data_IF_010993159460
#
_entry.id   IF_010993159460
#
_cell.length_a   1.000
_cell.length_b   1.000
_cell.length_c   1.000
_cell.angle_alpha   90.00
_cell.angle_beta   90.00
_cell.angle_gamma   90.00
#
_symmetry.space_group_name_H-M   'P 1'
#
loop_
_entity.id
_entity.type
_entity.pdbx_description
1 polymer ?
#
# COMPACT_ATOMS: atom_id res chain seq x y z
N UNK A 1 17.81 -28.57 55.35
CA UNK A 1 17.08 -27.37 54.05
C UNK A 1 18.37 -27.04 53.38
N UNK A 2 18.05 -27.13 52.07
CA UNK A 2 18.92 -26.01 50.98
C UNK A 2 17.92 -26.52 49.64
N UNK A 3 16.89 -25.64 50.05
CA UNK A 3 15.89 -25.67 48.21
C UNK A 3 16.93 -25.30 47.44
N UNK A 4 16.95 -26.45 46.45
CA UNK A 4 17.70 -26.40 44.93
C UNK A 4 16.19 -25.44 44.08
N UNK A 5 16.47 -23.89 43.70
CA UNK A 5 15.18 -23.28 43.32
C UNK A 5 16.18 -23.05 41.69
N UNK A 6 16.92 -23.78 40.49
CA UNK A 6 16.33 -23.76 39.23
C UNK A 6 15.87 -22.55 38.82
N UNK A 7 16.59 -22.09 38.31
CA UNK A 7 16.98 -20.81 37.35
C UNK A 7 16.28 -21.13 35.89
N UNK A 8 14.75 -20.74 36.35
CA UNK A 8 14.28 -20.87 34.63
C UNK A 8 13.90 -19.56 34.51
N UNK A 9 14.21 -19.58 32.94
CA UNK A 9 13.40 -18.83 31.95
C UNK A 9 12.76 -17.35 32.06
N UNK A 10 14.10 -16.43 31.73
CA UNK A 10 13.71 -15.35 30.82
C UNK A 10 13.84 -14.99 29.47
N UNK A 11 14.43 -16.04 28.67
CA UNK A 11 14.18 -15.93 27.00
C UNK A 11 12.83 -14.76 27.21
N UNK A 12 13.52 -13.82 26.99
CA UNK A 12 12.25 -12.90 26.44
C UNK A 12 11.89 -13.03 24.98
N UNK A 13 11.03 -13.71 24.52
CA UNK A 13 10.00 -13.40 23.62
C UNK A 13 9.91 -12.12 22.78
N UNK A 14 10.99 -11.41 21.92
CA UNK A 14 10.65 -10.53 21.34
C UNK A 14 10.01 -11.24 19.96
N UNK A 15 8.81 -11.25 20.48
CA UNK A 15 7.73 -11.42 19.11
C UNK A 15 7.97 -9.96 18.02
N UNK A 16 8.40 -9.97 17.35
CA UNK A 16 8.62 -8.93 16.53
C UNK A 16 6.98 -9.12 16.18
N UNK A 17 6.53 -7.95 16.53
CA UNK A 17 5.49 -7.77 15.94
C UNK A 17 5.42 -7.38 14.53
N UNK A 18 4.25 -8.08 14.15
CA UNK A 18 4.27 -8.50 12.73
C UNK A 18 3.50 -7.36 12.60
N UNK A 19 3.92 -6.53 12.10
CA UNK A 19 2.58 -5.16 11.98
C UNK A 19 1.95 -5.94 10.54
N UNK A 20 0.82 -6.33 11.04
CA UNK A 20 -0.28 -6.82 10.66
C UNK A 20 -0.55 -5.57 8.94
N UNK A 21 -0.32 -6.00 7.71
CA UNK A 21 -0.81 -4.99 6.60
C UNK A 21 -2.28 -5.00 7.49
N UNK A 22 -2.82 -3.80 7.48
CA UNK A 22 -4.32 -3.35 7.72
C UNK A 22 -4.78 -3.75 5.88
N UNK A 23 -5.73 -4.67 5.70
CA UNK A 23 -6.16 -5.02 4.97
C UNK A 23 -7.60 -5.05 5.17
N UNK A 24 -8.36 -4.22 3.59
CA UNK A 24 -9.48 -4.05 4.15
C UNK A 24 -10.63 -5.31 3.14
N UNK A 25 -9.71 -6.20 3.01
CA UNK A 25 -10.26 -7.83 2.41
C UNK A 25 -9.85 -7.85 1.09
N UNK A 26 -9.66 -9.31 0.89
CA UNK A 26 -9.67 -9.87 -0.22
C UNK A 26 -9.11 -8.97 -1.59
N UNK A 27 -10.31 -8.55 -1.97
CA UNK A 27 -10.23 -7.86 -3.68
C UNK A 27 -9.48 -6.24 -3.16
N UNK A 28 -9.36 -5.82 -2.15
CA UNK A 28 -8.27 -4.77 -1.46
C UNK A 28 -6.71 -4.96 -1.97
N UNK A 29 -6.52 -6.03 -1.44
CA UNK A 29 -5.19 -6.83 -1.50
C UNK A 29 -4.93 -7.21 -2.72
N UNK A 30 -5.92 -7.75 -3.59
CA UNK A 30 -5.44 -7.81 -5.29
C UNK A 30 -5.15 -6.91 -6.10
N UNK A 31 -6.19 -5.38 -5.49
CA UNK A 31 -5.40 -4.07 -6.15
C UNK A 31 -4.12 -3.82 -5.99
N UNK A 32 -3.52 -3.77 -4.89
CA UNK A 32 -2.29 -3.98 -4.25
C UNK A 32 -1.36 -4.60 -4.81
N UNK A 33 -1.62 -6.14 -5.15
CA UNK A 33 -0.71 -6.50 -5.39
C UNK A 33 -0.37 -6.79 -6.62
N UNK A 34 -1.34 -6.41 -7.82
CA UNK A 34 -1.84 -5.85 -8.83
C UNK A 34 -0.14 -4.74 -9.48
N UNK A 35 0.26 -3.65 -8.74
CA UNK A 35 0.29 -2.30 -8.42
C UNK A 35 2.19 -2.57 -7.70
N UNK A 36 1.98 -4.01 -6.76
CA UNK A 36 3.82 -4.12 -6.59
C UNK A 36 4.25 -5.75 -7.45
N UNK A 37 3.18 -6.03 -8.59
CA UNK A 37 3.53 -7.02 -9.14
C UNK A 37 4.38 -6.42 -10.52
N UNK A 38 4.90 -7.65 -11.40
CA UNK A 38 5.95 -7.15 -12.54
C UNK A 38 5.03 -6.70 -13.52
N UNK A 39 3.63 -6.53 -13.65
CA UNK A 39 2.71 -6.84 -14.81
C UNK A 39 2.66 -4.80 -15.04
N UNK A 40 2.70 -3.93 -13.73
CA UNK A 40 2.89 -2.53 -13.54
C UNK A 40 3.63 -1.75 -13.57
N UNK A 41 4.39 -1.77 -14.80
CA UNK A 41 5.65 -1.04 -15.16
C UNK A 41 6.41 0.03 -14.21
N UNK A 42 5.14 1.03 -14.47
CA UNK A 42 5.38 2.43 -13.65
C UNK A 42 5.21 2.17 -11.87
N UNK A 43 4.59 1.38 -11.42
CA UNK A 43 4.13 1.31 -10.46
C UNK A 43 5.64 0.26 -9.60
N UNK A 44 6.31 1.19 -8.26
CA UNK A 44 6.93 0.90 -7.25
C UNK A 44 6.23 0.29 -6.17
N UNK A 45 5.14 0.78 -5.44
CA UNK A 45 4.70 0.44 -4.37
C UNK A 45 3.08 0.56 -4.49
N UNK A 46 1.96 0.16 -3.82
CA UNK A 46 0.95 0.66 -3.56
C UNK A 46 0.56 0.15 -1.98
N UNK A 47 -0.69 0.93 -1.97
CA UNK A 47 -1.12 0.47 -0.52
C UNK A 47 -2.98 1.80 -0.67
N UNK A 48 -3.70 1.12 -0.04
CA UNK A 48 -4.62 2.00 0.34
C UNK A 48 -4.94 2.54 1.99
N UNK A 49 -4.78 4.07 1.48
CA UNK A 49 -4.96 4.77 2.45
C UNK A 49 -6.29 5.26 3.40
N UNK A 50 -7.25 4.44 2.81
CA UNK A 50 -8.59 4.08 3.57
C UNK A 50 -9.76 3.33 2.51
N UNK A 51 -10.61 3.02 2.78
CA UNK A 51 -11.46 1.68 1.75
C UNK A 51 -11.46 3.05 0.54
N UNK A 52 -12.06 3.94 0.50
CA UNK A 52 -11.48 4.82 -1.00
C UNK A 52 -10.91 5.89 -1.12
N UNK A 53 -9.42 5.39 -1.15
CA UNK A 53 -8.53 6.13 -1.57
C UNK A 53 -7.32 5.26 -1.64
N UNK A 54 -6.77 4.73 -2.53
CA UNK A 54 -5.49 4.31 -3.17
C UNK A 54 -4.52 5.27 -3.67
N UNK A 55 -3.14 4.84 -3.00
CA UNK A 55 -2.47 5.58 -3.38
C UNK A 55 -0.93 4.68 -4.24
N UNK A 56 0.01 4.96 -5.32
CA UNK A 56 0.33 4.46 -5.83
C UNK A 56 1.80 4.87 -6.38
N UNK A 57 3.11 4.90 -5.90
CA UNK A 57 3.99 5.01 -5.68
C UNK A 57 5.12 5.10 -6.99
N UNK A 58 5.43 5.77 -7.28
CA UNK A 58 6.27 5.83 -8.90
C UNK A 58 7.02 6.59 -8.85
N UNK A 59 8.38 6.79 -9.62
CA UNK A 59 9.19 7.66 -9.56
C UNK A 59 8.80 8.99 -10.84
N UNK A 60 9.02 10.38 -9.96
CA UNK A 60 8.95 11.40 -11.19
C UNK A 60 9.51 11.03 -12.31
N UNK A 61 8.85 10.97 -13.62
CA UNK A 61 9.84 11.33 -15.05
C UNK A 61 9.03 12.28 -16.00
N UNK A 62 8.90 13.82 -15.11
CA UNK A 62 8.18 14.59 -15.42
C UNK A 62 7.59 14.25 -16.84
N UNK A 63 6.55 13.14 -16.32
CA UNK A 63 5.24 12.71 -16.87
C UNK A 63 4.05 12.78 -16.17
N UNK A 64 2.82 13.41 -16.90
CA UNK A 64 1.65 13.46 -16.19
C UNK A 64 1.30 11.66 -16.09
N UNK A 65 0.86 11.43 -15.02
CA UNK A 65 0.26 10.26 -14.63
C UNK A 65 -1.17 10.32 -14.64
N UNK A 66 -1.71 11.38 -14.45
CA UNK A 66 -3.95 10.84 -14.52
C UNK A 66 -4.31 10.20 -15.65
N UNK A 67 -3.32 9.67 -16.71
CA UNK A 67 -4.01 8.60 -17.67
C UNK A 67 -3.88 7.15 -16.75
N UNK A 68 -2.27 6.82 -16.02
CA UNK A 68 -2.39 6.01 -15.06
C UNK A 68 -3.10 5.63 -14.20
N UNK A 69 -3.55 6.72 -13.22
CA UNK A 69 -4.33 6.55 -12.46
C UNK A 69 -5.28 6.39 -12.67
N UNK A 70 -6.06 6.98 -14.15
CA UNK A 70 -7.51 6.29 -15.06
C UNK A 70 -7.31 4.96 -15.12
N UNK A 71 -6.33 4.17 -15.56
CA UNK A 71 -5.95 2.79 -15.55
C UNK A 71 -6.33 2.22 -14.50
N UNK A 72 -5.56 2.68 -13.36
CA UNK A 72 -5.70 1.86 -11.75
C UNK A 72 -7.35 1.84 -11.80
N UNK A 73 -8.26 2.95 -11.86
CA UNK A 73 -9.88 2.46 -11.94
C UNK A 73 -10.32 1.46 -12.48
N UNK A 74 -9.95 0.95 -13.81
CA UNK A 74 -10.28 -0.08 -14.34
C UNK A 74 -9.68 -1.66 -13.78
N UNK A 75 -8.39 -1.56 -13.23
CA UNK A 75 -8.10 -2.59 -12.21
C UNK A 75 -8.93 -2.35 -11.00
N UNK A 76 -9.17 -1.46 -10.02
CA UNK A 76 -10.06 -1.71 -9.53
C UNK A 76 -11.76 -1.92 -9.52
N UNK A 77 -12.00 -1.77 -10.85
CA UNK A 77 -13.40 -2.21 -11.47
C UNK A 77 -13.30 -3.54 -11.72
N UNK A 78 -12.25 -4.23 -12.16
CA UNK A 78 -12.22 -5.69 -12.18
C UNK A 78 -11.98 -6.76 -11.07
N UNK A 79 -11.68 -5.57 -10.39
CA UNK A 79 -12.15 -6.37 -8.45
C UNK A 79 -13.42 -5.89 -7.92
N UNK A 80 -14.41 -5.55 -8.89
CA UNK A 80 -15.86 -5.28 -8.30
C UNK A 80 -16.15 -4.04 -7.26
N UNK A 81 -15.10 -3.20 -7.20
CA UNK A 81 -14.77 -2.58 -6.29
C UNK A 81 -15.50 -1.02 -6.54
N UNK A 82 -16.57 -0.84 -7.63
CA UNK A 82 -16.88 0.14 -8.05
C UNK A 82 -18.05 0.96 -7.69
N UNK A 83 -18.70 0.17 -6.81
CA UNK A 83 -19.75 1.28 -5.55
C UNK A 83 -19.28 2.26 -4.80
N UNK A 84 -17.68 2.41 -4.71
CA UNK A 84 -17.51 2.90 -3.94
C UNK A 84 -16.98 4.34 -4.36
N UNK A 85 -16.78 5.63 -4.56
CA UNK A 85 -16.63 7.06 -4.95
C UNK A 85 -14.67 6.94 -4.70
N UNK A 86 -13.91 5.98 -5.60
CA UNK A 86 -12.81 5.56 -4.73
C UNK A 86 -11.83 6.71 -5.49
N UNK A 87 -10.58 7.28 -4.96
CA UNK A 87 -9.80 8.41 -5.15
C UNK A 87 -8.97 7.79 -5.42
N UNK A 88 -8.03 7.34 -7.15
CA UNK A 88 -6.69 6.73 -7.14
C UNK A 88 -5.98 8.24 -6.85
N UNK A 89 -4.32 7.89 -6.02
CA UNK A 89 -3.37 9.15 -6.38
C UNK A 89 -2.11 8.42 -6.48
N UNK A 90 -1.72 8.76 -7.74
CA UNK A 90 -0.16 8.28 -8.01
C UNK A 90 0.73 9.36 -7.52
N UNK A 91 1.49 8.98 -6.79
CA UNK A 91 2.42 9.74 -6.29
C UNK A 91 4.28 9.84 -6.18
N UNK A 92 4.96 10.30 -5.80
CA UNK A 92 6.36 10.38 -5.98
C UNK A 92 7.21 9.76 -5.20
N UNK A 93 6.89 8.67 -5.12
CA UNK A 93 7.72 7.89 -3.95
C UNK A 93 9.35 8.21 -3.47
N UNK A 94 10.04 8.84 -3.90
CA UNK A 94 11.29 9.69 -3.64
C UNK A 94 11.20 10.80 -3.55
N UNK A 95 9.91 11.67 -3.68
CA UNK A 95 9.76 12.86 -2.63
C UNK A 95 9.38 12.67 -0.76
N UNK A 96 8.40 11.16 -1.04
CA UNK A 96 7.81 10.94 0.30
C UNK A 96 9.15 10.25 0.77
N UNK A 97 9.69 9.71 0.40
CA UNK A 97 11.14 9.19 1.00
C UNK A 97 12.22 10.54 1.43
N UNK A 98 12.58 11.69 0.70
CA UNK A 98 13.13 12.34 1.07
C UNK A 98 12.85 13.52 1.84
N UNK A 99 11.69 13.98 1.51
CA UNK A 99 11.35 15.35 1.90
C UNK A 99 9.61 14.64 2.68
N UNK A 100 9.59 13.61 3.10
CA UNK A 100 8.08 13.56 3.76
C UNK A 100 6.83 13.91 3.17
N UNK A 101 7.22 14.02 2.03
CA UNK A 101 6.51 14.88 0.92
C UNK A 101 5.55 14.06 -0.28
N UNK A 102 3.68 14.06 0.09
CA UNK A 102 2.86 13.63 -0.38
C UNK A 102 2.44 14.37 -1.64
N UNK A 103 3.39 14.12 -2.62
CA UNK A 103 3.67 15.02 -4.01
C UNK A 103 2.90 14.73 -4.88
N UNK A 104 1.23 14.37 -5.36
CA UNK A 104 0.47 14.15 -6.11
C UNK A 104 1.59 14.23 -7.76
N UNK A 105 1.31 12.98 -8.65
CA UNK A 105 1.98 13.24 -10.35
C UNK A 105 0.93 13.30 -10.81
N UNK A 106 -0.98 12.70 -10.39
CA UNK A 106 -1.74 12.10 -11.16
C UNK A 106 -2.88 11.60 -10.30
N UNK A 107 -4.00 12.07 -10.07
CA UNK A 107 -5.38 11.47 -9.69
C UNK A 107 -6.29 11.20 -10.67
N UNK A 108 -7.06 10.14 -9.98
CA UNK A 108 -8.78 9.75 -11.21
C UNK A 108 -9.28 9.71 -10.09
N UNK A 109 -10.53 9.86 -9.97
CA UNK A 109 -11.89 9.14 -9.43
C UNK A 109 -12.55 8.09 -10.15
N UNK A 110 -12.37 6.91 -9.73
CA UNK A 110 -13.18 6.13 -10.51
C UNK A 110 -15.03 5.92 -10.30
N UNK A 111 -15.60 5.46 -11.17
CA UNK A 111 -16.76 5.49 -11.39
C UNK A 111 -17.39 4.18 -12.14
#
# INVERSE_FOLDING_TARGET
>A
MKKVILILLCLSLAVPALAAVESYGEKYDKVVEIFQSLDEEDALDAIWDSETLLKIGVFDHDKDYTNYASHACDVIKEQELEDKEIMVQVIDLSQLIQAEEWKVLGEAVCR
#
